data_IF_282533958704
#
_entry.id   IF_282533958704
#
_cell.length_a   1.000
_cell.length_b   1.000
_cell.length_c   1.000
_cell.angle_alpha   90.00
_cell.angle_beta   90.00
_cell.angle_gamma   90.00
#
_symmetry.space_group_name_H-M   'P 1'
#
loop_
_entity.id
_entity.type
_entity.pdbx_description
1 polymer ?
#
# COMPACT_ATOMS: atom_id res chain seq x y z
N UNK A 1 10.61 -2.95 -28.51
CA UNK A 1 10.04 -3.34 -27.68
C UNK A 1 9.61 -3.56 -26.84
N UNK A 2 10.15 -3.86 -26.40
CA UNK A 2 9.77 -4.12 -25.58
C UNK A 2 9.04 -4.17 -24.90
N UNK A 3 8.11 -3.93 -25.59
CA UNK A 3 6.85 -4.24 -25.09
C UNK A 3 6.66 -5.26 -23.93
N UNK A 4 6.35 -5.74 -24.28
CA UNK A 4 5.67 -6.64 -23.93
C UNK A 4 5.81 -6.58 -22.00
N UNK A 5 7.46 -6.41 -21.89
CA UNK A 5 7.20 -6.10 -20.64
C UNK A 5 6.29 -5.30 -19.73
N UNK A 6 6.09 -3.94 -20.47
CA UNK A 6 5.04 -3.16 -20.28
C UNK A 6 3.84 -3.79 -19.95
N UNK A 7 3.37 -5.01 -20.51
CA UNK A 7 2.32 -5.11 -20.60
C UNK A 7 1.83 -5.66 -19.19
N UNK A 8 3.10 -6.25 -18.23
CA UNK A 8 2.86 -6.84 -17.30
C UNK A 8 2.66 -5.94 -16.15
N UNK A 9 3.28 -4.93 -16.26
CA UNK A 9 2.92 -3.53 -15.87
C UNK A 9 2.19 -2.69 -15.90
N UNK A 10 1.00 -1.68 -15.00
CA UNK A 10 -0.02 -1.04 -14.89
C UNK A 10 0.56 0.13 -13.97
N UNK A 11 1.17 1.07 -14.60
CA UNK A 11 1.64 2.40 -14.26
C UNK A 11 0.35 2.72 -13.12
N UNK A 12 -0.96 2.48 -13.48
CA UNK A 12 -2.03 3.39 -12.85
C UNK A 12 -1.70 2.69 -11.60
N UNK A 13 -1.16 1.38 -10.86
CA UNK A 13 -1.05 1.18 -9.80
C UNK A 13 -0.23 0.99 -9.13
N UNK A 14 0.10 0.94 -7.70
CA UNK A 14 1.12 0.78 -6.75
C UNK A 14 1.02 -0.67 -6.39
N UNK A 15 2.49 -1.50 -6.25
CA UNK A 15 2.11 -2.96 -5.22
C UNK A 15 3.04 -2.86 -4.35
N UNK A 16 2.73 -3.08 -3.04
CA UNK A 16 3.81 -3.21 -1.88
C UNK A 16 3.01 -4.24 -0.89
N UNK A 17 4.13 -4.92 -0.37
CA UNK A 17 3.94 -6.07 0.13
C UNK A 17 4.03 -6.06 1.68
N UNK A 18 4.84 -4.61 2.20
CA UNK A 18 5.28 -4.23 3.35
C UNK A 18 3.59 -3.78 4.27
N UNK A 19 3.21 -4.76 4.76
CA UNK A 19 1.99 -4.49 6.25
C UNK A 19 1.63 -3.12 6.27
N UNK A 20 2.44 -2.65 7.03
CA UNK A 20 3.07 -1.22 7.90
C UNK A 20 3.02 0.12 6.69
N UNK A 21 4.02 -0.35 6.01
CA UNK A 21 3.70 0.54 4.51
C UNK A 21 2.52 0.82 4.03
N UNK A 22 1.59 -0.08 3.46
CA UNK A 22 0.07 -0.18 2.87
C UNK A 22 -0.75 0.43 3.70
N UNK A 23 -1.16 0.26 5.41
CA UNK A 23 -1.58 1.00 5.90
C UNK A 23 -1.23 2.23 6.41
N UNK A 24 0.24 2.67 6.25
CA UNK A 24 0.50 4.29 6.63
C UNK A 24 -0.03 5.18 5.24
N UNK A 25 0.05 4.49 4.07
CA UNK A 25 -0.54 4.91 2.93
C UNK A 25 -1.77 5.21 2.60
N UNK A 26 -2.75 3.49 3.64
CA UNK A 26 -4.31 3.62 3.22
C UNK A 26 -4.67 5.18 4.30
N UNK A 27 -4.15 5.20 5.49
CA UNK A 27 -4.48 6.51 6.34
C UNK A 27 -4.19 7.63 6.10
N UNK A 28 -3.55 7.84 4.80
CA UNK A 28 -2.94 8.80 4.55
C UNK A 28 -3.91 9.16 3.11
N UNK A 29 -4.92 8.04 2.77
CA UNK A 29 -5.87 8.36 1.33
C UNK A 29 -5.28 7.99 0.75
N UNK A 30 -4.48 6.98 0.35
CA UNK A 30 -4.56 6.26 -1.01
C UNK A 30 -5.69 5.79 -1.09
N UNK A 31 -6.00 5.32 -2.12
CA UNK A 31 -7.20 4.60 -2.81
C UNK A 31 -6.36 2.83 -2.83
N UNK A 32 -7.12 2.08 -2.05
CA UNK A 32 -6.70 0.71 -1.88
C UNK A 32 -7.43 0.14 -3.09
N UNK A 33 -6.98 -0.95 -3.98
CA UNK A 33 -7.73 -1.44 -4.77
C UNK A 33 -7.62 -2.69 -4.64
N UNK A 34 -6.88 -3.44 -4.19
CA UNK A 34 -6.91 -5.04 -3.72
C UNK A 34 -6.17 -5.49 -3.29
N UNK A 35 -6.50 -6.61 -2.60
CA UNK A 35 -5.52 -6.97 -1.83
C UNK A 35 -4.89 -8.46 -2.61
N UNK A 36 -3.80 -8.87 -3.55
CA UNK A 36 -3.50 -10.13 -3.99
C UNK A 36 -2.91 -10.91 -3.81
N UNK A 37 -3.62 -12.02 -3.24
CA UNK A 37 -3.23 -13.46 -2.90
C UNK A 37 -2.90 -14.27 -3.68
N UNK A 38 -2.64 -14.08 -4.84
CA UNK A 38 -2.60 -15.23 -5.68
C UNK A 38 -1.77 -15.51 -6.11
N UNK A 39 -1.01 -13.88 -6.94
CA UNK A 39 0.22 -13.70 -7.51
C UNK A 39 1.73 -14.48 -6.99
N UNK A 40 1.31 -14.07 -5.70
CA UNK A 40 2.26 -14.49 -4.65
C UNK A 40 1.74 -15.21 -3.59
N UNK A 41 1.34 -16.58 -3.65
CA UNK A 41 0.82 -16.87 -2.54
C UNK A 41 1.91 -17.03 -1.06
N UNK A 42 2.60 -16.78 -0.92
CA UNK A 42 3.89 -16.80 0.26
C UNK A 42 3.15 -15.26 0.90
N UNK A 43 3.25 -14.64 -0.44
CA UNK A 43 3.26 -12.58 0.27
C UNK A 43 2.19 -12.03 -0.63
N UNK A 44 1.15 -11.76 0.34
CA UNK A 44 0.12 -10.81 -0.47
C UNK A 44 0.75 -9.14 -0.36
N UNK A 45 -0.22 -9.09 -1.92
CA UNK A 45 0.54 -7.30 -2.35
C UNK A 45 -0.83 -6.83 -1.78
N UNK A 46 -1.04 -5.41 -1.37
CA UNK A 46 -1.86 -4.63 -1.65
C UNK A 46 -1.72 -3.60 -2.51
N UNK A 47 -2.52 -3.41 -3.13
CA UNK A 47 -2.24 -3.07 -4.74
C UNK A 47 -3.31 -1.62 -4.38
N UNK A 48 -2.19 -0.29 -4.58
CA UNK A 48 -3.12 1.00 -4.37
C UNK A 48 -3.37 1.74 -6.34
N UNK A 49 -4.23 2.41 -6.21
CA UNK A 49 -4.16 3.49 -7.13
C UNK A 49 -2.97 4.24 -7.00
N UNK A 50 -1.89 4.39 -7.78
CA UNK A 50 -1.21 5.40 -7.64
C UNK A 50 -1.72 7.12 -8.12
N UNK A 51 -0.82 7.90 -7.48
CA UNK A 51 -0.86 8.96 -7.40
C UNK A 51 0.48 10.00 -7.38
N UNK A 52 0.64 11.03 -7.49
CA UNK A 52 2.13 11.70 -7.21
C UNK A 52 2.70 11.96 -6.17
N UNK A 53 1.56 11.44 -4.86
CA UNK A 53 1.81 11.55 -3.32
C UNK A 53 2.77 10.10 -2.86
N UNK A 54 2.34 9.13 -3.98
CA UNK A 54 2.64 8.00 -3.44
C UNK A 54 3.86 7.87 -3.02
N UNK A 55 4.99 7.76 -4.01
CA UNK A 55 6.60 8.17 -3.78
C UNK A 55 7.06 8.73 -2.87
N UNK A 56 6.11 10.49 -2.75
CA UNK A 56 6.53 10.96 -1.40
C UNK A 56 6.43 10.58 0.06
N UNK A 57 5.37 9.66 -0.08
CA UNK A 57 4.52 9.08 1.21
C UNK A 57 5.59 7.58 1.61
N UNK A 58 6.22 6.99 0.70
CA UNK A 58 6.46 6.03 0.85
C UNK A 58 8.17 5.74 1.18
N UNK A 59 8.58 7.53 0.73
CA UNK A 59 9.81 7.84 1.19
C UNK A 59 10.33 8.46 2.73
N UNK A 60 8.96 9.17 2.75
CA UNK A 60 8.78 9.64 4.32
C UNK A 60 8.56 8.80 5.51
N UNK A 61 7.86 7.63 4.81
CA UNK A 61 7.51 6.53 5.98
C UNK A 61 9.11 5.67 6.22
N UNK A 62 9.41 5.66 5.06
CA UNK A 62 10.89 5.08 5.02
C UNK A 62 12.26 5.29 5.70
N UNK A 63 12.08 7.21 5.83
CA UNK A 63 13.25 7.79 5.66
C UNK A 63 13.76 9.09 6.41
N UNK A 64 12.22 9.51 6.97
CA UNK A 64 12.14 10.40 7.40
C UNK A 64 12.97 10.49 9.14
N UNK A 65 13.39 11.46 9.55
CA UNK A 65 13.69 10.79 11.10
C UNK A 65 12.55 10.81 12.23
N UNK A 66 12.56 10.07 12.98
CA UNK A 66 11.89 10.20 14.06
C UNK A 66 11.31 11.50 14.66
N UNK A 67 9.88 11.41 15.07
CA UNK A 67 9.38 12.56 15.44
C UNK A 67 9.08 13.75 14.41
N UNK A 68 9.83 13.39 12.90
CA UNK A 68 9.16 14.42 12.00
C UNK A 68 7.65 14.19 11.48
N UNK A 69 7.34 15.21 11.39
CA UNK A 69 5.99 15.38 10.83
C UNK A 69 5.65 14.52 9.47
N UNK A 70 6.55 14.48 8.99
CA UNK A 70 6.51 14.01 7.29
C UNK A 70 5.76 12.44 7.82
N UNK A 71 6.08 11.73 8.82
CA UNK A 71 5.44 10.67 8.54
C UNK A 71 4.77 10.63 10.07
N UNK A 72 4.30 11.59 10.29
CA UNK A 72 3.08 11.80 11.25
C UNK A 72 1.47 11.23 10.64
N UNK A 73 0.72 10.79 11.54
CA UNK A 73 -0.12 10.62 11.53
C UNK A 73 -1.48 10.46 12.73
N UNK A 74 -2.70 10.96 12.04
CA UNK A 74 -3.58 10.63 13.31
C UNK A 74 -3.94 9.13 13.58
N UNK A 75 -3.15 8.74 14.93
CA UNK A 75 -3.18 7.26 15.67
C UNK A 75 -4.28 6.20 15.22
N UNK A 76 -5.43 6.92 15.48
CA UNK A 76 -6.52 6.45 15.34
C UNK A 76 -7.41 6.07 14.04
N UNK A 77 -6.64 7.13 12.80
CA UNK A 77 -6.83 6.65 11.46
C UNK A 77 -5.76 5.49 11.24
N UNK A 78 -4.31 5.54 11.86
CA UNK A 78 -3.68 4.73 11.60
C UNK A 78 -4.11 2.97 11.96
N UNK A 79 -4.61 2.96 13.39
CA UNK A 79 -5.41 2.02 13.63
C UNK A 79 -6.52 0.96 13.12
N UNK A 80 -6.89 2.09 12.13
CA UNK A 80 -8.25 1.50 11.56
C UNK A 80 -8.06 1.45 10.12
N UNK A 81 -6.60 2.00 9.90
CA UNK A 81 -6.30 0.90 8.69
C UNK A 81 -5.81 -0.31 8.66
N UNK A 82 -5.22 -0.16 9.94
CA UNK A 82 -4.44 -1.80 10.74
C UNK A 82 -5.91 -2.33 9.94
N UNK A 83 -6.62 -2.52 11.01
CA UNK A 83 -7.67 -3.45 11.01
C UNK A 83 -8.88 -3.68 9.71
N UNK A 84 -8.72 -2.67 9.08
CA UNK A 84 -9.43 -2.54 7.53
C UNK A 84 -9.01 -3.29 6.58
N UNK A 85 -6.71 -3.40 6.72
CA UNK A 85 -6.40 -4.09 6.29
C UNK A 85 -6.29 -5.82 6.24
N UNK A 86 -5.86 -5.88 7.60
CA UNK A 86 -6.58 -7.23 8.16
C UNK A 86 -7.73 -7.87 7.79
N UNK A 87 -8.81 -7.15 7.76
CA UNK A 87 -9.89 -7.84 7.40
C UNK A 87 -9.88 -7.97 5.87
N UNK A 88 -9.40 -7.53 5.28
CA UNK A 88 -9.06 -7.80 3.64
C UNK A 88 -8.39 -9.01 3.51
N UNK A 89 -7.04 -8.88 3.91
CA UNK A 89 -6.51 -10.25 4.29
C UNK A 89 -6.68 -11.32 4.49
N UNK A 90 -7.21 -11.75 5.43
CA UNK A 90 -7.47 -12.67 6.07
C UNK A 90 -9.37 -12.89 5.55
N UNK A 91 -10.02 -11.80 4.42
CA UNK A 91 -11.08 -12.64 4.21
C UNK A 91 -10.96 -13.71 3.06
N UNK A 92 -12.00 -14.42 3.58
CA UNK A 92 -11.70 -15.31 2.44
C UNK A 92 -13.00 -15.64 1.76
N UNK A 93 -13.38 -15.55 1.13
CA UNK A 93 -13.93 -15.34 -0.58
C UNK A 93 -14.56 -16.27 -0.50
N UNK A 94 -15.48 -16.53 -0.67
CA UNK A 94 -15.71 -17.67 -1.40
C UNK A 94 -16.68 -17.63 -1.60
#
# INVERSE_FOLDING_TARGET
MDKTKTAKQDDRYFRISSFYVAAFLFAKGLELVNVDKITDPKRAQFVFKDSPEREILVKNYNFTKEDSPKAMIDARKFVMAIKMLKDKLYQDKF
#
